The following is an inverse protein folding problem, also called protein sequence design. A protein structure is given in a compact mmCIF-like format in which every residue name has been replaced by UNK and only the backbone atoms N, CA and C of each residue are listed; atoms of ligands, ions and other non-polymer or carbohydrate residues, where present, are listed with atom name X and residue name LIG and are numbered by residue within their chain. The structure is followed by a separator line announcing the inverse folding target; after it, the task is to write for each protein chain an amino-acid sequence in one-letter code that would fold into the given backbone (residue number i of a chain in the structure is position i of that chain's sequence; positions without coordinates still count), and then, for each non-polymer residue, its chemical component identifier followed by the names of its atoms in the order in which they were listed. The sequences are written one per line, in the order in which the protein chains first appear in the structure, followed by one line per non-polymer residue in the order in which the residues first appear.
data_IF_433413954618
#
_entry.id   IF_433413954618
#
_cell.length_a   1.000
_cell.length_b   1.000
_cell.length_c   1.000
_cell.angle_alpha   90.00
_cell.angle_beta   90.00
_cell.angle_gamma   90.00
#
_symmetry.space_group_name_H-M   'P 1'
#
loop_
_entity.id
_entity.type
_entity.pdbx_description
1 polymer ?
#
# COMPACT_ATOMS: atom_id res chain seq x y z
N UNK A 1 10.88 34.29 37.68
CA UNK A 1 9.68 33.12 37.33
C UNK A 1 9.60 32.55 36.15
N UNK A 2 10.11 33.54 34.88
CA UNK A 2 10.07 32.90 33.24
C UNK A 2 10.58 31.90 33.05
N UNK A 3 11.73 31.38 34.03
CA UNK A 3 12.83 29.79 33.56
C UNK A 3 11.97 28.75 33.48
N UNK A 4 10.94 28.37 34.54
CA UNK A 4 10.32 27.20 34.16
C UNK A 4 10.04 27.09 33.60
N UNK A 5 9.00 27.95 32.24
CA UNK A 5 8.08 27.49 31.25
C UNK A 5 8.95 26.94 29.99
N UNK A 6 10.18 27.44 29.61
CA UNK A 6 11.39 27.09 28.33
C UNK A 6 11.49 25.73 28.87
N UNK A 7 11.63 25.16 29.72
CA UNK A 7 12.70 23.60 30.35
C UNK A 7 11.07 23.16 29.80
N UNK A 8 9.49 23.15 30.23
CA UNK A 8 9.37 22.25 29.97
C UNK A 8 8.03 22.37 28.27
N UNK A 9 8.50 23.65 28.10
CA UNK A 9 8.28 23.20 26.24
C UNK A 9 9.42 23.16 25.75
N UNK A 10 10.52 23.23 25.81
CA UNK A 10 11.50 22.84 24.98
C UNK A 10 11.76 20.85 25.26
N UNK A 11 11.55 20.29 26.52
CA UNK A 11 11.21 18.93 26.30
C UNK A 11 9.99 18.60 25.77
N UNK A 12 9.33 18.98 26.11
CA UNK A 12 7.40 18.60 24.76
C UNK A 12 8.25 18.83 23.16
N UNK A 13 8.90 19.25 23.14
CA UNK A 13 9.09 19.96 21.98
C UNK A 13 10.15 18.67 21.25
N UNK A 14 11.11 17.93 22.85
CA UNK A 14 11.93 17.05 21.80
C UNK A 14 11.46 15.64 22.21
N UNK A 15 10.42 15.62 22.60
CA UNK A 15 9.85 14.04 23.23
C UNK A 15 8.69 13.98 21.84
N UNK A 16 8.32 14.95 21.03
CA UNK A 16 7.10 14.76 19.87
C UNK A 16 8.24 14.93 18.73
N UNK A 17 9.40 15.67 18.51
CA UNK A 17 10.38 15.15 17.58
C UNK A 17 10.33 13.37 17.27
N UNK A 18 10.48 13.16 18.55
CA UNK A 18 11.64 11.59 18.63
C UNK A 18 10.25 10.99 18.35
N UNK A 19 8.94 11.19 18.43
CA UNK A 19 7.87 10.38 18.12
C UNK A 19 7.47 10.52 16.17
N UNK A 20 8.18 11.52 15.80
CA UNK A 20 7.90 11.58 14.68
C UNK A 20 9.26 10.91 13.90
N UNK A 21 10.39 10.61 14.17
CA UNK A 21 11.50 10.30 14.04
C UNK A 21 11.39 8.69 14.09
N UNK A 22 10.39 8.35 14.44
CA UNK A 22 10.20 6.88 15.45
C UNK A 22 9.27 6.26 14.20
N UNK A 23 8.49 7.02 13.08
CA UNK A 23 7.99 6.07 11.99
C UNK A 23 8.85 5.56 10.57
N UNK A 24 9.79 5.08 10.72
CA UNK A 24 11.29 5.22 9.91
C UNK A 24 9.89 3.85 9.65
N UNK A 25 9.20 3.62 8.44
CA UNK A 25 8.35 2.84 7.53
C UNK A 25 9.48 1.86 7.61
N UNK A 26 9.21 0.63 8.69
CA UNK A 26 9.62 -0.68 8.42
C UNK A 26 8.96 -1.44 6.99
N UNK A 27 10.12 -1.37 5.88
CA UNK A 27 10.21 -2.20 4.92
C UNK A 27 10.22 -3.64 4.68
N UNK A 28 9.06 -4.59 4.83
CA UNK A 28 9.20 -5.79 4.96
C UNK A 28 9.81 -6.52 3.17
N UNK A 29 9.87 -5.57 2.03
CA UNK A 29 10.28 -6.45 0.93
C UNK A 29 10.61 -4.98 0.77
N UNK A 30 12.24 -5.20 -0.04
CA UNK A 30 12.69 -4.06 -1.17
C UNK A 30 13.23 -5.18 -1.96
N UNK A 31 12.32 -4.85 -3.16
CA UNK A 31 13.26 -5.27 -4.63
C UNK A 31 14.29 -4.73 -5.46
N UNK A 32 14.70 -5.34 -6.25
CA UNK A 32 15.46 -4.92 -7.27
C UNK A 32 15.82 -6.15 -8.11
N UNK A 33 16.18 -6.13 -9.57
CA UNK A 33 16.27 -6.76 -10.31
C UNK A 33 17.27 -8.25 -10.00
N UNK A 34 18.38 -7.48 -9.47
CA UNK A 34 19.47 -8.47 -8.95
C UNK A 34 19.25 -9.32 -7.85
N UNK A 35 18.21 -8.69 -6.88
CA UNK A 35 18.25 -9.34 -5.62
C UNK A 35 16.62 -8.69 -4.97
N UNK A 36 16.24 -9.26 -3.97
CA UNK A 36 15.02 -8.95 -2.99
C UNK A 36 15.41 -9.40 -1.44
N UNK A 37 15.82 -8.13 -0.74
CA UNK A 37 15.30 -8.15 0.77
C UNK A 37 14.48 -8.50 1.29
N UNK A 38 14.06 -9.52 1.92
CA UNK A 38 13.20 -9.26 2.77
C UNK A 38 13.39 -9.22 4.53
N UNK A 39 12.15 -8.71 5.37
CA UNK A 39 12.52 -8.35 6.33
C UNK A 39 11.15 -8.48 7.55
N UNK A 40 11.12 -8.98 8.34
CA UNK A 40 9.89 -9.46 9.08
C UNK A 40 10.36 -9.01 10.72
N UNK A 41 9.19 -8.57 11.55
CA UNK A 41 9.33 -8.02 12.98
C UNK A 41 8.75 -9.68 13.31
N UNK A 42 9.40 -10.51 14.45
CA UNK A 42 8.23 -11.59 14.75
C UNK A 42 9.54 -12.48 15.74
N UNK A 43 8.38 -12.92 16.86
CA UNK A 43 9.44 -13.10 17.86
C UNK A 43 10.05 -14.37 17.83
N UNK A 44 9.82 -15.31 16.69
CA UNK A 44 10.47 -16.66 16.63
C UNK A 44 11.39 -16.46 15.25
N UNK A 45 12.48 -17.14 14.65
CA UNK A 45 12.43 -17.63 13.66
C UNK A 45 11.82 -17.90 12.67
N UNK A 46 11.54 -17.21 11.36
CA UNK A 46 10.47 -17.21 10.46
C UNK A 46 11.25 -17.87 9.69
N UNK A 47 10.64 -18.64 8.22
CA UNK A 47 11.02 -19.10 6.65
C UNK A 47 10.06 -18.43 6.50
N UNK A 48 11.21 -17.81 5.72
CA UNK A 48 10.64 -17.41 3.87
C UNK A 48 10.78 -18.39 3.40
N UNK A 49 8.45 -18.10 2.34
CA UNK A 49 8.34 -19.18 1.40
C UNK A 49 8.24 -18.64 -0.06
N UNK A 50 8.99 -18.74 -1.29
CA UNK A 50 8.55 -18.40 -2.06
C UNK A 50 8.19 -19.22 -3.25
N UNK A 51 6.87 -18.44 -3.93
CA UNK A 51 5.81 -19.35 -4.89
C UNK A 51 5.96 -18.80 -6.50
N UNK A 52 5.46 -19.28 -7.18
CA UNK A 52 5.35 -19.11 -8.15
C UNK A 52 3.93 -17.90 -8.90
N UNK A 53 3.10 -18.51 -8.40
CA UNK A 53 1.81 -18.04 -8.23
C UNK A 53 1.16 -17.64 -6.95
N UNK A 54 0.32 -16.20 -6.84
CA UNK A 54 -0.30 -16.01 -6.50
C UNK A 54 -1.76 -16.27 -5.35
N UNK A 55 -1.82 -17.75 -5.80
CA UNK A 55 -2.81 -18.47 -5.11
C UNK A 55 -2.71 -20.03 -5.50
N UNK A 56 -2.65 -21.11 -4.77
CA UNK A 56 -2.65 -22.65 -4.81
C UNK A 56 -1.11 -23.18 -4.96
N UNK A 57 -0.78 -24.24 -5.51
CA UNK A 57 0.70 -24.46 -5.57
C UNK A 57 1.76 -24.45 -4.36
N UNK A 58 2.93 -24.84 -4.47
CA UNK A 58 3.88 -25.32 -3.20
C UNK A 58 5.25 -24.73 -3.22
N UNK A 59 5.05 -24.12 -2.21
CA UNK A 59 6.77 -23.14 -2.73
C UNK A 59 7.91 -23.90 -3.19
N UNK A 60 8.29 -22.95 -3.56
CA UNK A 60 9.39 -23.65 -4.82
C UNK A 60 10.22 -23.32 -4.26
N UNK A 61 10.75 -22.57 -3.07
CA UNK A 61 11.78 -22.21 -2.44
C UNK A 61 11.50 -22.15 -1.12
N UNK A 62 12.23 -22.51 0.03
CA UNK A 62 12.21 -21.81 1.16
C UNK A 62 13.33 -21.22 2.03
N UNK A 63 13.92 -20.31 2.52
CA UNK A 63 14.77 -19.68 3.25
C UNK A 63 14.26 -19.21 4.42
N UNK A 64 15.21 -19.21 5.37
CA UNK A 64 15.51 -19.12 6.78
C UNK A 64 16.00 -17.75 6.83
N UNK A 65 15.17 -16.74 7.29
CA UNK A 65 16.24 -15.10 7.77
C UNK A 65 16.56 -15.43 8.69
N UNK A 66 17.77 -14.96 8.89
CA UNK A 66 18.78 -14.30 10.08
C UNK A 66 18.66 -12.93 10.86
N UNK A 67 18.78 -13.42 12.24
CA UNK A 67 18.11 -12.35 13.10
C UNK A 67 19.18 -10.80 12.67
N UNK A 68 18.54 -9.80 12.73
CA UNK A 68 19.08 -8.45 12.20
C UNK A 68 19.03 -7.72 13.29
N UNK A 69 18.40 -7.92 14.57
CA UNK A 69 18.07 -6.66 15.89
C UNK A 69 16.98 -7.44 16.68
N UNK A 70 16.35 -6.99 17.47
CA UNK A 70 15.67 -7.37 18.51
C UNK A 70 14.14 -7.76 17.77
N UNK A 71 13.75 -8.86 17.89
CA UNK A 71 12.37 -9.83 16.57
C UNK A 71 12.66 -9.06 15.47
N UNK A 72 13.83 -8.59 14.50
CA UNK A 72 13.86 -8.59 13.75
C UNK A 72 14.71 -9.41 12.47
N UNK A 73 13.91 -10.25 11.80
CA UNK A 73 14.44 -11.03 10.59
C UNK A 73 14.58 -10.94 9.23
N UNK A 74 15.94 -10.98 8.92
CA UNK A 74 16.01 -10.43 7.11
C UNK A 74 17.00 -11.49 6.57
N UNK A 75 16.71 -11.97 5.24
CA UNK A 75 16.95 -12.21 4.58
C UNK A 75 16.87 -11.66 2.82
N UNK A 76 18.23 -11.89 2.03
CA UNK A 76 18.00 -11.57 0.68
C UNK A 76 18.19 -12.42 -0.09
N UNK A 77 17.41 -12.55 -0.97
CA UNK A 77 17.43 -13.88 -2.41
C UNK A 77 17.94 -13.34 -3.33
N UNK A 78 18.95 -13.43 -4.20
CA UNK A 78 19.42 -13.15 -5.24
C UNK A 78 18.67 -13.71 -6.58
N UNK A 79 18.60 -12.66 -7.89
CA UNK A 79 18.01 -12.73 -8.65
C UNK A 79 16.77 -12.36 -9.09
N UNK A 80 16.04 -12.15 -10.19
CA UNK A 80 14.84 -11.04 -10.35
C UNK A 80 13.96 -11.94 -9.58
N UNK A 81 13.11 -11.68 -8.82
CA UNK A 81 12.00 -12.13 -8.37
C UNK A 81 10.56 -11.23 -8.43
N UNK A 82 10.54 -10.34 -9.50
CA UNK A 82 8.98 -9.56 -9.68
C UNK A 82 8.23 -10.93 -10.52
N UNK A 83 7.12 -10.55 -10.22
CA UNK A 83 5.99 -11.52 -10.50
C UNK A 83 5.79 -12.32 -9.41
N UNK A 84 6.75 -12.98 -8.56
CA UNK A 84 6.51 -13.96 -7.64
C UNK A 84 6.04 -13.78 -6.29
N UNK A 85 5.53 -14.26 -5.48
CA UNK A 85 5.03 -14.61 -4.52
C UNK A 85 5.57 -15.06 -3.21
N UNK A 86 4.90 -14.57 -1.95
CA UNK A 86 5.94 -15.15 -1.34
C UNK A 86 5.07 -15.19 0.00
N UNK A 87 5.19 -15.81 1.62
CA UNK A 87 4.81 -15.71 2.47
C UNK A 87 6.06 -15.99 3.69
N UNK A 88 5.57 -15.56 4.72
CA UNK A 88 6.50 -15.99 6.08
C UNK A 88 6.00 -16.78 6.84
N UNK A 89 6.63 -18.10 7.40
CA UNK A 89 6.12 -19.04 8.29
C UNK A 89 6.44 -18.79 9.43
N UNK A 90 5.74 -18.42 10.68
CA UNK A 90 5.90 -18.33 11.80
C UNK A 90 6.19 -18.89 12.79
N UNK A 91 5.74 -20.46 12.22
CA UNK A 91 5.71 -21.71 13.11
C UNK A 91 4.18 -22.02 13.22
N UNK A 92 3.13 -20.89 13.50
CA UNK A 92 1.64 -21.42 13.46
C UNK A 92 0.95 -21.04 12.36
N UNK A 93 1.69 -21.15 11.17
CA UNK A 93 1.11 -21.01 9.65
C UNK A 93 1.88 -20.03 9.34
N UNK A 94 1.47 -19.29 7.86
CA UNK A 94 2.04 -18.74 6.80
C UNK A 94 1.14 -17.22 6.91
N UNK A 95 1.90 -16.24 6.50
CA UNK A 95 1.36 -14.75 6.26
C UNK A 95 2.28 -13.85 5.08
N UNK A 96 1.89 -13.06 4.70
CA UNK A 96 2.12 -12.43 3.46
C UNK A 96 3.16 -11.11 3.99
N UNK A 97 2.98 -11.03 5.81
CA UNK A 97 3.19 -9.69 6.11
C UNK A 97 2.79 -8.93 6.59
N UNK A 98 2.79 -8.03 7.62
CA UNK A 98 1.31 -7.05 7.55
C UNK A 98 1.46 -5.77 7.12
N UNK A 99 2.72 -5.18 6.13
CA UNK A 99 3.72 -4.10 5.60
C UNK A 99 3.78 -4.73 4.49
N UNK A 100 3.25 -5.77 3.82
CA UNK A 100 3.01 -6.07 2.33
C UNK A 100 2.61 -5.10 1.52
N UNK A 101 3.37 -4.81 0.61
CA UNK A 101 2.71 -3.59 -0.35
C UNK A 101 1.88 -3.95 -1.45
N UNK A 102 1.62 -5.45 -1.77
CA UNK A 102 0.87 -6.17 -3.16
C UNK A 102 0.59 -7.36 -2.15
N UNK A 103 -0.55 -7.90 -2.85
CA UNK A 103 -0.59 -9.36 -2.17
C UNK A 103 -1.58 -9.92 -3.41
N UNK A 104 -1.59 -11.41 -3.30
CA UNK A 104 -2.34 -12.32 -4.19
C UNK A 104 -3.66 -12.18 -3.50
N UNK A 105 -3.90 -13.64 -5.08
CA UNK A 105 -5.59 -13.37 -4.42
C UNK A 105 -5.81 -13.87 -2.68
N UNK A 106 -7.33 -12.92 -2.62
CA UNK A 106 -7.63 -12.92 -1.13
C UNK A 106 -6.21 -12.86 -0.15
N UNK A 107 -5.45 -11.86 -0.57
CA UNK A 107 -4.41 -11.58 0.74
C UNK A 107 -3.64 -12.66 1.21
N UNK A 108 -3.25 -13.62 0.50
CA UNK A 108 -3.24 -14.81 1.20
C UNK A 108 -1.68 -14.81 1.16
N UNK A 109 -1.11 -14.42 -0.28
CA UNK A 109 0.83 -14.50 -0.12
C UNK A 109 1.00 -12.66 -0.76
N UNK A 110 2.09 -12.34 0.11
CA UNK A 110 2.75 -11.28 -0.68
C UNK A 110 3.50 -11.53 -2.24
N UNK A 111 3.07 -10.32 -2.98
CA UNK A 111 3.93 -10.40 -4.23
C UNK A 111 4.77 -9.39 -4.41
N UNK A 112 5.83 -10.01 -5.00
CA UNK A 112 7.75 -8.93 -5.68
C UNK A 112 6.80 -7.93 -6.46
N UNK A 113 7.13 -6.79 -6.58
CA UNK A 113 6.50 -5.57 -7.38
C UNK A 113 7.39 -4.69 -7.24
N UNK A 114 7.73 -4.31 -8.95
CA UNK A 114 8.71 -2.86 -8.65
C UNK A 114 7.27 -1.85 -8.18
N UNK A 115 7.34 -1.03 -7.26
CA UNK A 115 6.45 -0.28 -7.12
C UNK A 115 6.35 0.92 -7.91
N UNK A 116 7.27 1.39 -9.01
CA UNK A 116 7.82 2.37 -9.92
C UNK A 116 6.83 1.95 -11.26
N UNK A 117 6.65 0.78 -11.44
CA UNK A 117 6.32 0.17 -12.65
C UNK A 117 4.38 0.13 -12.23
N UNK A 118 4.09 0.54 -11.70
CA UNK A 118 2.82 0.54 -10.83
C UNK A 118 1.61 1.73 -10.97
N UNK A 119 3.07 3.20 -11.19
CA UNK A 119 2.51 4.65 -11.66
C UNK A 119 1.98 4.75 -13.58
N UNK A 120 0.84 4.95 -13.46
CA UNK A 120 0.42 5.27 -14.71
C UNK A 120 0.65 6.06 -15.21
N UNK A 121 0.70 6.28 -16.50
CA UNK A 121 0.90 7.56 -17.46
C UNK A 121 0.96 9.04 -16.63
N UNK A 122 2.06 9.74 -16.80
CA UNK A 122 1.20 11.21 -16.27
C UNK A 122 1.23 11.43 -15.12
N UNK A 123 1.55 10.23 -13.93
CA UNK A 123 1.64 9.90 -12.63
C UNK A 123 2.41 10.83 -12.07
N UNK A 124 3.90 11.40 -12.36
CA UNK A 124 5.05 12.38 -11.94
C UNK A 124 4.17 13.58 -12.02
N UNK A 125 3.18 13.92 -12.98
CA UNK A 125 2.82 15.61 -12.90
C UNK A 125 1.18 15.35 -12.43
N UNK A 126 0.99 14.48 -12.06
CA UNK A 126 -0.49 14.51 -11.45
C UNK A 126 -0.48 15.06 -10.41
N UNK A 127 -1.45 16.39 -9.76
CA UNK A 127 -1.83 16.95 -8.76
C UNK A 127 -3.08 17.05 -7.58
N UNK A 128 -2.75 17.08 -6.39
CA UNK A 128 -4.14 16.99 -5.82
C UNK A 128 -4.62 17.78 -6.15
N UNK A 129 -6.06 18.27 -6.33
CA UNK A 129 -6.98 19.39 -6.36
C UNK A 129 -6.80 19.82 -4.55
N UNK A 130 -6.65 21.30 -4.58
CA UNK A 130 -6.51 21.78 -3.20
C UNK A 130 -8.31 21.84 -2.79
N UNK A 131 -8.31 21.35 -1.49
CA UNK A 131 -9.34 21.45 -0.64
C UNK A 131 -9.43 22.88 0.54
N UNK A 132 -9.87 23.67 0.74
CA UNK A 132 -9.28 24.54 1.62
C UNK A 132 -9.90 23.89 3.01
N UNK A 133 -10.90 23.32 2.75
CA UNK A 133 -11.41 22.25 4.17
C UNK A 133 -12.06 21.45 3.71
N UNK A 134 -12.27 20.25 4.81
CA UNK A 134 -12.86 19.18 4.52
C UNK A 134 -14.30 19.63 4.31
N UNK A 135 -14.57 20.43 5.30
CA UNK A 135 -16.36 21.08 5.31
C UNK A 135 -16.70 21.22 4.45
N UNK A 136 -15.86 21.75 3.09
CA UNK A 136 -16.22 21.96 1.72
C UNK A 136 -16.79 20.91 0.81
N UNK A 137 -16.10 19.92 1.02
CA UNK A 137 -16.49 18.59 0.38
C UNK A 137 -18.17 18.27 0.49
N UNK A 138 -18.80 18.18 -1.15
CA UNK A 138 -19.75 17.52 -1.49
C UNK A 138 -19.56 16.23 -1.94
N UNK A 139 -19.68 14.82 -1.24
CA UNK A 139 -18.88 13.91 -1.52
C UNK A 139 -20.30 12.79 -2.30
N UNK A 140 -19.62 12.33 -2.97
CA UNK A 140 -21.17 11.48 -3.90
C UNK A 140 -20.10 10.28 -3.80
N UNK A 141 -20.68 9.02 -2.80
CA UNK A 141 -20.43 7.51 -2.71
C UNK A 141 -21.02 6.93 -3.66
N UNK A 142 -20.37 6.37 -4.44
CA UNK A 142 -20.79 5.17 -5.81
C UNK A 142 -19.68 3.94 -6.02
N UNK A 143 -20.85 2.98 -6.69
CA UNK A 143 -19.87 2.22 -6.78
C UNK A 143 -20.02 1.81 -8.60
N UNK A 144 -18.44 2.35 -9.24
CA UNK A 144 -18.81 2.76 -10.17
C UNK A 144 -19.24 1.62 -11.83
N UNK A 145 -19.57 0.50 -10.68
CA UNK A 145 -20.23 -0.25 -11.99
C UNK A 145 -22.48 -0.04 -12.08
N UNK A 146 -22.53 -0.07 -11.06
CA UNK A 146 -23.89 0.39 -10.88
C UNK A 146 -24.28 2.06 -11.09
N UNK A 147 -23.47 3.33 -10.94
CA UNK A 147 -22.97 3.83 -12.13
C UNK A 147 -23.44 4.05 -13.38
N UNK A 148 -22.67 3.05 -13.83
CA UNK A 148 -22.20 3.00 -15.05
C UNK A 148 -23.06 2.19 -16.02
N UNK A 149 -23.36 1.22 -15.38
CA UNK A 149 -23.67 -0.17 -16.18
C UNK A 149 -25.10 -0.13 -17.13
N UNK A 150 -26.00 0.46 -16.48
CA UNK A 150 -27.46 0.81 -17.28
C UNK A 150 -27.12 1.00 -19.11
N UNK A 151 -27.65 0.76 -20.08
CA UNK A 151 -28.00 1.22 -21.27
C UNK A 151 -28.16 2.65 -21.47
N UNK A 152 -29.19 3.59 -20.53
CA UNK A 152 -29.61 4.62 -20.73
C UNK A 152 -28.63 5.45 -20.15
N UNK A 153 -27.10 5.19 -19.12
CA UNK A 153 -26.25 5.81 -19.16
C UNK A 153 -25.29 6.42 -20.61
N UNK A 154 -25.68 6.05 -21.35
CA UNK A 154 -24.90 6.23 -22.62
C UNK A 154 -23.78 6.50 -22.14
N UNK A 155 -22.91 5.93 -21.71
CA UNK A 155 -21.24 5.84 -21.30
C UNK A 155 -20.79 4.75 -22.09
N UNK A 156 -19.25 4.76 -22.46
CA UNK A 156 -18.78 3.83 -23.56
C UNK A 156 -18.21 2.69 -22.47
N UNK A 157 -17.65 3.28 -21.49
CA UNK A 157 -16.72 1.96 -20.49
C UNK A 157 -17.77 1.65 -19.62
N UNK A 158 -19.07 1.13 -19.67
CA UNK A 158 -20.27 0.51 -18.73
C UNK A 158 -19.37 -0.44 -17.67
N UNK A 159 -19.64 -0.59 -16.28
CA UNK A 159 -19.45 -1.15 -15.39
C UNK A 159 -17.42 -1.09 -15.02
N UNK A 160 -17.14 -0.26 -15.82
CA UNK A 160 -16.00 -0.30 -15.55
C UNK A 160 -15.41 1.52 -14.65
N UNK A 161 -14.28 1.12 -14.19
CA UNK A 161 -13.86 2.37 -13.64
C UNK A 161 -13.68 3.82 -14.57
N UNK A 162 -13.35 3.53 -15.93
CA UNK A 162 -13.04 4.19 -16.98
C UNK A 162 -14.23 5.33 -17.37
N UNK A 163 -15.11 4.87 -16.72
CA UNK A 163 -16.93 5.73 -17.25
C UNK A 163 -17.14 6.83 -16.44
N UNK A 164 -16.02 6.92 -14.93
CA UNK A 164 -16.04 8.57 -14.17
C UNK A 164 -15.40 8.96 -15.17
N UNK A 165 -14.21 8.80 -15.79
CA UNK A 165 -13.32 9.47 -16.20
C UNK A 165 -14.02 10.27 -17.94
N UNK A 166 -15.46 9.58 -18.55
CA UNK A 166 -16.02 10.46 -19.49
C UNK A 166 -16.66 11.79 -19.27
N UNK A 167 -16.38 12.17 -20.12
CA UNK A 167 -16.91 13.74 -20.10
C UNK A 167 -18.44 13.69 -19.69
N UNK A 168 -19.10 12.67 -20.21
CA UNK A 168 -20.62 12.42 -19.73
C UNK A 168 -20.93 12.63 -18.11
N UNK A 169 -19.90 11.47 -17.34
CA UNK A 169 -20.36 11.11 -16.18
C UNK A 169 -19.82 12.60 -15.32
N UNK A 170 -18.53 12.95 -15.81
CA UNK A 170 -17.94 14.51 -14.85
C UNK A 170 -19.21 15.54 -14.85
N UNK A 171 -19.54 15.80 -16.33
CA UNK A 171 -21.03 17.38 -16.38
C UNK A 171 -21.50 16.51 -15.22
N UNK A 172 -23.07 15.03 -15.50
CA UNK A 172 -23.64 14.94 -14.41
C UNK A 172 -23.12 15.38 -12.97
N UNK A 173 -21.83 14.49 -12.75
CA UNK A 173 -21.70 14.93 -11.26
C UNK A 173 -21.02 16.74 -10.86
N UNK A 174 -21.02 17.14 -11.88
CA UNK A 174 -20.52 18.55 -11.60
C UNK A 174 -21.78 19.11 -11.60
N UNK A 175 -22.90 18.58 -12.58
CA UNK A 175 -24.32 19.73 -12.41
C UNK A 175 -24.98 19.24 -11.10
N UNK A 176 -24.34 17.81 -10.43
CA UNK A 176 -25.62 18.23 -9.12
C UNK A 176 -24.14 18.91 -7.79
N UNK A 177 -23.51 19.63 -8.40
CA UNK A 177 -22.14 20.59 -7.41
C UNK A 177 -22.14 19.13 -6.24
N UNK A 178 -21.56 17.86 -7.41
CA UNK A 178 -20.14 17.14 -6.52
C UNK A 178 -18.64 17.90 -6.73
N UNK A 179 -17.84 17.71 -5.68
CA UNK A 179 -16.46 18.38 -5.82
C UNK A 179 -15.84 16.98 -5.23
N UNK A 180 -16.12 15.91 -5.03
CA UNK A 180 -15.05 14.55 -4.63
C UNK A 180 -16.33 13.61 -4.35
N UNK A 181 -15.71 12.11 -5.14
CA UNK A 181 -16.31 11.29 -4.92
C UNK A 181 -15.53 9.75 -4.31
N UNK A 182 -16.50 9.55 -3.81
CA UNK A 182 -15.64 8.04 -3.11
C UNK A 182 -16.47 6.90 -3.95
N UNK A 183 -15.62 5.70 -4.18
CA UNK A 183 -15.42 4.24 -5.03
C UNK A 183 -15.27 3.53 -4.03
#
# INVERSE_FOLDING_TARGET
MKLKYNIAASVAAFILSQSVAAQQRFNEMTYSPNETTFRLNAPNKPTLRLYESGRGGKAYKKVKLTQSGDNTWTTTVKGDLKGKFYTFDIGHGETPGVFAKAVGCNGGRGAVVDMKETNPTGWETDRRVPTKSPADLIIYELHHRDFSIDPSSGLMHKGKYLALTEQKAIDHLKKLGINAVHI
#
